data_IF_721222016498
#
_entry.id   IF_721222016498
#
_cell.length_a   1.000
_cell.length_b   1.000
_cell.length_c   1.000
_cell.angle_alpha   90.00
_cell.angle_beta   90.00
_cell.angle_gamma   90.00
#
_symmetry.space_group_name_H-M   'P 1'
#
loop_
_entity.id
_entity.type
_entity.pdbx_description
1 polymer ?
#
# COMPACT_ATOMS: atom_id res chain seq x y z
N UNK A 1 -30.74 -31.98 -4.86
CA UNK A 1 -30.34 -31.23 -4.54
C UNK A 1 -30.71 -30.28 -5.90
N UNK A 2 -31.69 -29.44 -5.83
CA UNK A 2 -32.39 -29.22 -7.18
C UNK A 2 -31.15 -28.31 -7.76
N UNK A 3 -30.61 -28.29 -9.25
CA UNK A 3 -30.11 -27.70 -9.82
C UNK A 3 -30.30 -25.50 -9.62
N UNK A 4 -31.41 -26.05 -9.89
CA UNK A 4 -31.97 -24.01 -9.64
C UNK A 4 -31.23 -23.53 -8.40
N UNK A 5 -31.42 -24.07 -6.88
CA UNK A 5 -30.84 -23.66 -5.70
C UNK A 5 -29.48 -23.88 -5.54
N UNK A 6 -28.46 -24.36 -6.53
CA UNK A 6 -27.21 -24.59 -6.70
C UNK A 6 -26.87 -23.58 -7.39
N UNK A 7 -27.79 -22.76 -8.56
CA UNK A 7 -27.02 -21.38 -9.70
C UNK A 7 -28.02 -20.67 -8.87
N UNK A 8 -28.73 -20.47 -8.27
CA UNK A 8 -28.85 -19.41 -6.78
C UNK A 8 -28.35 -19.12 -6.29
N UNK A 9 -27.46 -20.58 -5.17
CA UNK A 9 -26.38 -20.07 -4.16
C UNK A 9 -25.13 -19.21 -5.00
N UNK A 10 -24.52 -19.63 -6.35
CA UNK A 10 -23.48 -19.58 -6.42
C UNK A 10 -23.68 -17.94 -7.41
N UNK A 11 -24.58 -17.80 -7.96
CA UNK A 11 -25.12 -16.01 -8.43
C UNK A 11 -24.69 -15.43 -7.20
N UNK A 12 -25.49 -15.64 -5.93
CA UNK A 12 -25.52 -14.67 -4.49
C UNK A 12 -24.05 -15.03 -3.98
N UNK A 13 -23.56 -16.40 -4.36
CA UNK A 13 -21.99 -15.74 -3.73
C UNK A 13 -21.14 -15.35 -4.61
N UNK A 14 -21.25 -15.27 -5.91
CA UNK A 14 -20.97 -13.94 -6.65
C UNK A 14 -20.64 -13.06 -6.74
N UNK A 15 -22.09 -12.44 -6.29
CA UNK A 15 -22.98 -11.05 -5.67
C UNK A 15 -21.88 -10.66 -4.74
N UNK A 16 -21.74 -11.68 -3.71
CA UNK A 16 -21.26 -11.15 -2.26
C UNK A 16 -19.74 -11.14 -2.23
N UNK A 17 -19.15 -12.23 -3.50
CA UNK A 17 -17.55 -11.86 -3.99
C UNK A 17 -17.48 -10.09 -4.32
N UNK A 18 -17.98 -9.92 -5.38
CA UNK A 18 -18.08 -8.49 -5.67
C UNK A 18 -18.04 -7.40 -5.07
N UNK A 19 -19.14 -7.43 -3.77
CA UNK A 19 -19.52 -6.31 -2.74
C UNK A 19 -18.08 -6.82 -1.82
N UNK A 20 -17.69 -7.63 -1.21
CA UNK A 20 -16.33 -7.35 -0.73
C UNK A 20 -15.54 -7.05 -1.04
N UNK A 21 -14.77 -7.16 -2.26
CA UNK A 21 -14.02 -6.88 -3.20
C UNK A 21 -13.77 -5.10 -3.36
N UNK A 22 -15.24 -4.44 -3.64
CA UNK A 22 -15.41 -3.10 -3.24
C UNK A 22 -15.14 -2.20 -2.14
N UNK A 23 -16.25 -3.34 -1.06
CA UNK A 23 -15.67 -2.79 0.23
C UNK A 23 -14.08 -2.74 0.69
N UNK A 24 -13.45 -4.04 0.29
CA UNK A 24 -11.92 -4.06 0.92
C UNK A 24 -11.47 -3.17 -0.19
N UNK A 25 -11.49 -2.23 -1.08
CA UNK A 25 -10.80 -1.27 -2.12
C UNK A 25 -11.24 0.05 -1.61
N UNK A 26 -12.50 0.33 -1.14
CA UNK A 26 -12.82 1.30 -0.66
C UNK A 26 -12.19 2.08 1.11
N UNK A 27 -11.79 0.78 1.66
CA UNK A 27 -11.35 0.38 2.81
C UNK A 27 -9.66 0.94 2.69
N UNK A 28 -9.01 -0.19 1.83
CA UNK A 28 -7.86 0.70 1.77
C UNK A 28 -7.68 2.18 0.99
N UNK A 29 -8.53 2.53 0.11
CA UNK A 29 -8.23 4.03 -0.56
C UNK A 29 -8.90 4.92 0.71
N UNK A 30 -9.28 4.59 1.96
CA UNK A 30 -9.96 5.16 2.89
C UNK A 30 -8.55 5.71 3.84
N UNK A 31 -8.03 4.54 4.00
CA UNK A 31 -7.34 4.37 5.32
C UNK A 31 -5.42 4.50 4.90
N UNK A 32 -5.64 4.26 3.36
CA UNK A 32 -3.66 4.24 3.10
C UNK A 32 -3.51 5.69 2.41
N UNK A 33 -2.65 5.87 2.17
CA UNK A 33 -2.06 8.10 1.91
C UNK A 33 -1.97 7.74 0.59
N UNK A 34 -2.38 8.73 -0.42
CA UNK A 34 -2.29 8.42 -1.53
C UNK A 34 -0.58 8.28 -2.16
N UNK A 35 0.67 8.77 -1.03
CA UNK A 35 1.72 9.40 -1.76
C UNK A 35 2.35 7.48 -1.52
N UNK A 36 1.87 6.94 -0.76
CA UNK A 36 2.69 5.58 -0.33
C UNK A 36 2.52 4.99 -1.78
N UNK A 37 1.37 4.72 -2.93
CA UNK A 37 1.57 4.29 -4.27
C UNK A 37 2.47 5.01 -5.17
N UNK A 38 2.57 5.76 -5.25
CA UNK A 38 3.50 7.03 -5.76
C UNK A 38 5.06 6.62 -5.49
N UNK A 39 5.22 6.48 -4.21
CA UNK A 39 6.72 5.77 -3.79
C UNK A 39 6.97 4.59 -4.17
N UNK A 40 5.94 3.88 -3.95
CA UNK A 40 6.43 2.22 -4.67
C UNK A 40 6.46 2.37 -6.33
N UNK A 41 5.36 2.95 -6.66
CA UNK A 41 5.73 2.87 -8.29
C UNK A 41 7.23 3.63 -8.79
N UNK A 42 7.48 4.73 -8.03
CA UNK A 42 8.96 5.40 -7.90
C UNK A 42 9.76 4.40 -8.08
N UNK A 43 10.16 3.89 -6.53
CA UNK A 43 11.21 2.93 -6.36
C UNK A 43 11.37 1.82 -7.55
N UNK A 44 9.91 0.71 -8.10
CA UNK A 44 9.70 0.38 -8.95
C UNK A 44 10.43 0.44 -10.29
N UNK A 45 9.89 1.82 -11.00
CA UNK A 45 10.58 2.42 -12.22
C UNK A 45 12.05 2.91 -11.78
N UNK A 46 12.73 3.20 -10.78
CA UNK A 46 13.97 3.51 -10.89
C UNK A 46 15.00 2.33 -10.09
N UNK A 47 15.49 2.11 -12.16
CA UNK A 47 16.78 1.08 -12.35
C UNK A 47 17.72 1.28 -11.58
N UNK A 48 17.99 1.86 -10.94
CA UNK A 48 19.80 1.84 -10.12
C UNK A 48 18.96 0.83 -8.97
N UNK A 49 17.60 1.65 -8.24
CA UNK A 49 17.28 1.09 -6.79
C UNK A 49 16.71 -0.48 -7.44
N UNK A 50 16.30 -0.69 -8.36
CA UNK A 50 15.93 -2.26 -8.36
C UNK A 50 17.30 -2.97 -9.01
N UNK A 51 18.20 -2.21 -9.25
CA UNK A 51 19.63 -3.33 -9.02
C UNK A 51 20.13 -3.45 -7.97
N UNK A 52 19.65 -2.51 -6.85
CA UNK A 52 20.06 -2.53 -5.39
C UNK A 52 19.52 -3.67 -5.07
N UNK A 53 18.44 -3.45 -4.91
CA UNK A 53 17.24 -4.46 -3.81
C UNK A 53 16.92 -5.84 -4.72
N UNK A 54 17.44 -5.84 -5.62
CA UNK A 54 16.78 -7.28 -6.89
C UNK A 54 15.50 -7.27 -7.15
N UNK A 55 15.04 -8.40 -7.59
CA UNK A 55 13.51 -8.08 -7.60
C UNK A 55 12.18 -7.60 -6.45
N UNK A 56 11.79 -6.94 -7.12
CA UNK A 56 10.78 -6.90 -5.81
C UNK A 56 9.24 -7.90 -5.49
N UNK A 57 10.06 -7.84 -4.01
CA UNK A 57 8.80 -9.06 -3.62
C UNK A 57 7.73 -7.68 -2.91
N UNK A 58 7.71 -7.48 -1.71
CA UNK A 58 6.69 -6.55 -1.12
C UNK A 58 6.95 -5.58 -0.47
N UNK A 59 5.93 -4.89 -0.06
CA UNK A 59 6.50 -3.32 0.65
C UNK A 59 5.83 -4.01 2.22
N UNK A 60 6.47 -3.08 2.94
CA UNK A 60 5.84 -3.22 4.43
C UNK A 60 5.65 -1.60 4.61
N UNK A 61 4.53 -1.32 5.50
CA UNK A 61 3.64 0.14 5.18
C UNK A 61 3.71 0.09 6.78
N UNK A 62 3.84 1.10 7.77
CA UNK A 62 3.95 1.23 8.90
C UNK A 62 3.49 3.19 9.01
N UNK A 63 2.70 3.19 10.17
CA UNK A 63 2.22 5.27 10.21
C UNK A 63 2.15 5.17 11.62
N UNK A 64 2.49 6.18 12.23
CA UNK A 64 1.78 6.85 13.43
C UNK A 64 1.42 8.41 13.29
N UNK A 65 0.66 8.86 13.58
CA UNK A 65 -0.34 9.81 13.80
C UNK A 65 -0.25 10.46 15.02
N UNK A 66 0.28 10.83 15.35
CA UNK A 66 0.44 12.25 16.68
C UNK A 66 -0.54 12.92 16.97
N UNK A 67 -0.89 13.56 15.95
CA UNK A 67 -2.20 14.26 15.46
C UNK A 67 -2.86 14.33 14.45
N UNK A 68 -4.33 14.69 13.99
CA UNK A 68 -4.67 14.52 12.58
C UNK A 68 -4.35 15.41 11.36
N UNK A 69 -3.11 16.05 11.70
CA UNK A 69 -2.45 17.07 11.06
C UNK A 69 -0.86 16.44 10.30
N UNK A 70 -0.66 15.12 10.96
CA UNK A 70 0.66 15.31 10.88
C UNK A 70 0.64 13.39 10.75
N UNK A 71 2.00 13.16 10.02
CA UNK A 71 1.78 11.53 10.08
C UNK A 71 3.43 10.97 9.84
N UNK A 72 3.97 9.91 10.80
CA UNK A 72 5.22 10.03 10.52
C UNK A 72 5.07 7.86 9.94
N UNK A 73 5.71 7.94 8.89
CA UNK A 73 4.85 6.98 7.90
C UNK A 73 6.90 6.16 8.27
N UNK A 74 6.93 4.74 8.02
CA UNK A 74 7.83 3.73 7.89
C UNK A 74 7.56 3.25 6.56
N UNK A 75 8.35 2.96 5.07
CA UNK A 75 7.93 2.32 3.93
C UNK A 75 9.18 1.49 4.16
N UNK A 76 8.70 -0.04 4.06
CA UNK A 76 10.50 -0.78 3.53
C UNK A 76 9.66 -1.22 2.19
N UNK A 77 10.31 -1.39 1.07
CA UNK A 77 10.28 -2.00 0.19
C UNK A 77 11.34 -2.73 0.07
N UNK A 78 10.65 -4.59 0.02
CA UNK A 78 12.03 -5.67 0.39
C UNK A 78 11.79 -6.40 -1.01
N UNK A 79 13.21 -6.05 -1.62
CA UNK A 79 13.24 -7.14 -2.52
C UNK A 79 14.08 -8.41 -2.64
N UNK A 80 14.83 -9.12 -3.57
CA UNK A 80 15.38 -10.68 -3.41
C UNK A 80 16.94 -10.03 -2.54
N UNK A 81 18.23 -9.18 -3.03
CA UNK A 81 19.43 -9.09 -1.88
C UNK A 81 18.68 -7.78 -0.98
N UNK A 82 18.31 -6.79 -1.27
CA UNK A 82 18.19 -6.02 -0.05
C UNK A 82 16.87 -5.06 0.52
N UNK A 83 16.60 -4.32 1.40
CA UNK A 83 15.55 -4.30 1.72
C UNK A 83 15.47 -2.26 1.81
N UNK A 84 15.10 -1.97 0.87
CA UNK A 84 15.22 -0.32 1.56
C UNK A 84 13.96 0.55 2.37
N UNK A 85 14.48 1.04 3.14
CA UNK A 85 13.09 1.63 4.22
C UNK A 85 13.27 3.06 3.62
N UNK A 86 12.31 3.32 3.45
CA UNK A 86 11.71 4.87 3.62
C UNK A 86 11.07 5.41 4.76
N UNK A 87 11.82 6.67 5.92
CA UNK A 87 10.96 6.91 7.21
C UNK A 87 10.79 8.58 7.01
N UNK A 88 9.76 8.83 6.68
CA UNK A 88 9.36 10.44 6.55
C UNK A 88 8.27 10.93 7.65
N UNK A 89 7.94 11.82 6.90
CA UNK A 89 6.65 12.60 7.68
C UNK A 89 5.82 13.33 6.63
N UNK A 90 4.62 13.45 6.88
CA UNK A 90 3.54 14.14 5.81
C UNK A 90 2.86 14.76 6.53
N UNK A 91 2.19 15.93 5.96
CA UNK A 91 1.31 16.92 6.44
C UNK A 91 -0.01 16.71 5.42
N UNK A 92 -1.19 16.62 6.27
CA UNK A 92 -2.25 16.29 5.58
C UNK A 92 -2.67 18.15 5.20
N UNK A 93 -2.70 18.01 3.92
CA UNK A 93 -3.17 19.51 3.30
C UNK A 93 -5.00 19.24 3.20
N UNK A 94 -5.29 18.52 2.76
CA UNK A 94 -7.25 17.83 2.84
C UNK A 94 -7.26 16.86 3.45
N UNK A 95 -8.62 16.43 3.82
CA UNK A 95 -9.45 15.27 4.11
C UNK A 95 -8.41 13.89 3.97
N UNK A 96 -8.48 13.63 2.30
CA UNK A 96 -7.93 12.56 1.59
C UNK A 96 -6.15 12.90 1.11
N UNK A 97 -5.52 14.11 1.45
CA UNK A 97 -4.43 14.27 0.38
C UNK A 97 -3.07 14.66 1.40
N UNK A 98 -2.18 14.18 1.22
CA UNK A 98 -0.86 13.99 2.26
C UNK A 98 -0.08 14.64 1.87
N UNK A 99 0.92 15.27 2.11
CA UNK A 99 2.22 16.35 1.58
C UNK A 99 3.28 15.46 2.47
N UNK A 100 4.18 14.87 1.66
CA UNK A 100 5.50 15.06 2.26
C UNK A 100 6.23 15.93 2.43
N UNK A 101 6.89 16.45 3.82
CA UNK A 101 7.24 17.03 4.29
C UNK A 101 9.10 16.69 4.15
N UNK A 102 9.18 15.34 5.02
CA UNK A 102 10.49 14.93 4.43
C UNK A 102 10.46 13.73 4.65
N UNK A 103 11.61 13.30 3.65
CA UNK A 103 12.00 11.70 3.24
C UNK A 103 13.30 11.50 3.71
N UNK A 104 13.84 10.11 3.99
CA UNK A 104 15.41 9.70 4.11
C UNK A 104 15.04 8.10 3.80
N UNK A 105 15.49 8.11 2.92
CA UNK A 105 15.55 6.46 2.60
C UNK A 105 16.80 6.14 3.31
N UNK A 106 17.06 4.43 4.22
CA UNK A 106 18.38 3.96 4.49
C UNK A 106 17.82 2.49 3.45
N UNK A 107 19.04 2.11 3.19
CA UNK A 107 19.37 0.82 2.24
C UNK A 107 20.06 -0.10 3.49
N UNK A 108 18.94 -1.20 4.00
CA UNK A 108 19.79 -2.91 4.35
C UNK A 108 20.47 -3.76 3.34
N UNK A 109 21.59 -4.77 3.23
CA UNK A 109 21.86 -5.40 3.22
C UNK A 109 21.68 -6.72 4.03
N UNK A 110 21.38 -7.79 3.76
CA UNK A 110 21.17 -9.10 4.54
C UNK A 110 22.37 -9.36 5.25
#
# INVERSE_FOLDING_TARGET
>A
MDKKRILKALFIGFICLIIVTNVVRLVVDYYTPSFLFELIDQAKADKALVEYIGDYKEYRFSYTSPNRAKLRFELSIIGDDSTLTYEGQAAKISERQWKIEQIKSTVWAP
#
